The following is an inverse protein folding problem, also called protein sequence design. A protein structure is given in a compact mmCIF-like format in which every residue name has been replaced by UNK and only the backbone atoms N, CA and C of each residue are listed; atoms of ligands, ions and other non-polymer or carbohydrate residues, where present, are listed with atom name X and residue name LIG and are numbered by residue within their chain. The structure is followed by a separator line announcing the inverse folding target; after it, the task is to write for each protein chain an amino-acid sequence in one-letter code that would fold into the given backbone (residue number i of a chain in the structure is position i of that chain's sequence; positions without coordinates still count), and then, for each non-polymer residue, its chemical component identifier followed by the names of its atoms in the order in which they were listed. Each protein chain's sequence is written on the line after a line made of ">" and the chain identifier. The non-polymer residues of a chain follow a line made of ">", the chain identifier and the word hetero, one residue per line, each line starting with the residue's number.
data_IF_992379173156
#
_entry.id   IF_992379173156
#
_cell.length_a   1.000
_cell.length_b   1.000
_cell.length_c   1.000
_cell.angle_alpha   90.00
_cell.angle_beta   90.00
_cell.angle_gamma   90.00
#
_symmetry.space_group_name_H-M   'P 1'
#
loop_
_entity.id
_entity.type
_entity.pdbx_description
1 polymer ?
#
# COMPACT_ATOMS: atom_id res chain seq x y z
N UNK A 1 4.00 -14.29 0.54
CA UNK A 1 5.29 -14.64 1.62
C UNK A 1 4.26 -15.92 2.48
N UNK A 2 5.06 -16.98 2.73
CA UNK A 2 4.82 -18.06 3.87
C UNK A 2 5.26 -17.60 5.20
N UNK A 3 3.60 -16.90 5.66
CA UNK A 3 3.54 -16.90 7.14
C UNK A 3 4.63 -18.26 8.02
N UNK A 4 4.32 -19.14 7.69
CA UNK A 4 4.68 -19.95 9.12
C UNK A 4 6.60 -20.01 8.86
N UNK A 5 6.76 -19.65 7.51
CA UNK A 5 8.39 -19.46 7.56
C UNK A 5 8.96 -17.89 7.32
N UNK A 6 8.02 -16.96 8.07
CA UNK A 6 8.26 -15.52 8.70
C UNK A 6 8.59 -15.37 9.59
N UNK A 7 9.89 -15.25 10.04
CA UNK A 7 10.52 -15.13 11.35
C UNK A 7 10.29 -14.10 12.23
N UNK A 8 10.66 -13.21 13.59
CA UNK A 8 10.61 -12.70 13.89
C UNK A 8 10.50 -10.88 13.08
N UNK A 9 10.98 -10.81 12.01
CA UNK A 9 11.30 -9.82 10.88
C UNK A 9 11.43 -10.39 9.29
N UNK A 10 10.54 -10.04 8.62
CA UNK A 10 10.97 -10.32 7.11
C UNK A 10 10.62 -8.49 6.09
N UNK A 11 11.55 -8.38 5.47
CA UNK A 11 11.72 -7.44 4.39
C UNK A 11 10.58 -8.16 3.33
N UNK A 12 9.56 -6.93 3.18
CA UNK A 12 8.85 -6.80 2.33
C UNK A 12 8.36 -5.09 1.49
N UNK A 13 7.87 -4.94 0.73
CA UNK A 13 7.37 -4.30 -0.11
C UNK A 13 5.85 -4.25 -0.63
N UNK A 14 5.03 -2.83 -0.56
CA UNK A 14 3.54 -2.89 -0.89
C UNK A 14 3.20 -1.50 -2.01
N UNK A 15 2.85 -2.09 -2.54
CA UNK A 15 2.23 -0.53 -3.62
C UNK A 15 0.68 -1.06 -3.57
N UNK A 16 -0.44 0.39 -3.51
CA UNK A 16 -1.61 0.35 -3.42
C UNK A 16 -1.92 0.13 -4.64
N UNK A 17 -3.43 -0.70 -5.12
CA UNK A 17 -3.78 -0.96 -6.34
C UNK A 17 -4.31 -0.44 -6.89
N UNK A 18 -4.92 0.75 -5.99
CA UNK A 18 -5.42 1.71 -6.50
C UNK A 18 -5.26 3.05 -5.53
N UNK A 19 -5.35 4.47 -5.66
CA UNK A 19 -4.81 5.57 -5.34
C UNK A 19 -5.65 5.73 -4.06
N UNK A 20 -5.74 5.08 -3.00
CA UNK A 20 -6.59 5.41 -2.18
C UNK A 20 -5.58 4.28 -1.15
N UNK A 21 -5.75 4.80 0.42
CA UNK A 21 -5.19 3.80 1.52
C UNK A 21 -5.78 2.81 2.09
N UNK A 22 -6.68 2.77 1.51
CA UNK A 22 -7.77 0.97 1.37
C UNK A 22 -7.66 0.38 1.00
N UNK A 23 -6.60 0.10 -0.31
CA UNK A 23 -5.75 -1.10 -0.39
C UNK A 23 -4.38 -0.96 0.13
N UNK A 24 -4.39 -0.23 1.39
CA UNK A 24 -3.17 -0.70 1.88
C UNK A 24 -2.80 -0.68 3.23
N UNK A 25 -3.60 -0.25 4.37
CA UNK A 25 -3.86 -0.28 5.35
C UNK A 25 -4.66 -1.62 6.14
N UNK A 26 -5.73 -1.89 5.25
CA UNK A 26 -6.28 -2.75 5.44
C UNK A 26 -5.91 -4.69 4.74
N UNK A 27 -5.12 -4.16 3.43
CA UNK A 27 -4.31 -4.93 3.02
C UNK A 27 -3.31 -5.78 4.20
N UNK A 28 -2.01 -4.66 4.55
CA UNK A 28 -1.25 -5.28 5.75
C UNK A 28 -1.63 -5.34 6.86
N UNK A 29 -2.66 -4.90 7.54
CA UNK A 29 -2.60 -4.83 8.77
C UNK A 29 -4.41 -5.74 9.49
N UNK A 30 -5.06 -5.75 8.75
CA UNK A 30 -6.71 -6.19 9.14
C UNK A 30 -6.76 -7.48 8.53
N UNK A 31 -7.58 -8.02 9.14
CA UNK A 31 -7.74 -10.15 8.67
C UNK A 31 -8.85 -10.15 7.70
N UNK A 32 -9.40 -9.29 7.38
CA UNK A 32 -10.48 -8.88 6.18
C UNK A 32 -9.06 -8.70 4.62
N UNK A 33 -8.15 -7.49 4.96
CA UNK A 33 -7.00 -7.02 3.77
C UNK A 33 -6.88 -8.60 2.63
N UNK A 34 -6.55 -9.43 3.36
CA UNK A 34 -6.15 -10.49 2.52
C UNK A 34 -4.33 -10.75 2.84
N UNK A 35 -3.72 -9.83 2.76
CA UNK A 35 -2.17 -9.89 3.16
C UNK A 35 -1.78 -9.38 4.11
N UNK A 36 -1.96 -9.65 5.37
CA UNK A 36 -1.34 -9.19 6.74
C UNK A 36 -0.18 -9.39 7.18
N UNK A 37 0.90 -8.94 6.23
CA UNK A 37 2.41 -9.11 6.30
C UNK A 37 2.99 -8.41 7.38
N UNK A 38 1.57 -7.88 8.56
CA UNK A 38 2.61 -7.64 9.58
C UNK A 38 2.33 -8.39 10.88
N UNK A 39 1.39 -9.30 10.74
CA UNK A 39 1.36 -10.73 11.60
C UNK A 39 0.88 -10.16 12.73
N UNK A 40 0.04 -8.69 13.08
CA UNK A 40 -0.24 -8.26 14.09
C UNK A 40 -1.49 -8.41 15.11
N UNK A 41 -2.31 -9.64 14.64
CA UNK A 41 -3.54 -10.17 15.40
C UNK A 41 -3.11 -10.47 16.72
N UNK A 42 -2.60 -11.18 16.77
CA UNK A 42 -1.98 -11.37 18.57
C UNK A 42 -1.76 -10.05 19.45
N UNK A 43 -1.05 -8.67 19.20
CA UNK A 43 -1.37 -7.72 19.72
C UNK A 43 -2.69 -7.26 20.40
N UNK A 44 -2.90 -6.86 21.59
CA UNK A 44 -4.06 -6.23 22.54
C UNK A 44 -4.34 -4.98 21.39
N UNK A 45 -3.96 -4.07 21.29
CA UNK A 45 -4.37 -3.11 20.13
C UNK A 45 -4.90 -3.10 18.86
N UNK A 46 -4.69 -4.18 18.44
CA UNK A 46 -5.35 -4.95 16.95
C UNK A 46 -7.03 -4.98 16.83
N UNK A 47 -7.30 -5.52 17.72
CA UNK A 47 -9.03 -4.74 17.88
C UNK A 47 -9.43 -3.74 17.17
N UNK A 48 -8.84 -2.84 18.66
CA UNK A 48 -8.99 -1.36 18.15
C UNK A 48 -8.92 -0.94 17.13
N UNK A 49 -7.99 -1.21 16.37
CA UNK A 49 -7.44 -0.79 15.22
C UNK A 49 -8.05 -0.83 14.05
N UNK A 50 -8.59 -2.49 14.23
CA UNK A 50 -9.39 -3.17 13.08
C UNK A 50 -10.88 -2.86 12.82
N UNK A 51 -11.20 -2.48 13.93
CA UNK A 51 -12.74 -1.65 14.33
C UNK A 51 -12.52 -0.10 13.41
N UNK A 52 -11.49 0.33 14.08
CA UNK A 52 -11.17 2.01 13.08
C UNK A 52 -10.78 1.36 11.58
N UNK A 53 -10.26 0.77 11.09
CA UNK A 53 -9.93 0.09 9.85
C UNK A 53 -11.52 -0.02 9.12
N UNK A 54 -12.54 -0.66 9.85
CA UNK A 54 -13.94 -1.38 9.66
C UNK A 54 -14.70 0.04 9.57
N UNK A 55 -14.46 1.06 9.91
CA UNK A 55 -14.96 2.23 10.06
C UNK A 55 -14.44 3.39 8.63
N UNK A 56 -13.23 3.21 8.92
CA UNK A 56 -12.84 3.83 7.05
C UNK A 56 -13.69 3.46 5.88
N UNK A 57 -13.61 2.21 6.41
CA UNK A 57 -14.22 1.44 4.60
C UNK A 57 -15.38 2.05 4.65
N UNK A 58 -16.36 2.01 5.22
CA UNK A 58 -17.61 2.68 5.54
C UNK A 58 -18.18 4.26 5.23
N UNK A 59 -16.90 4.87 5.63
CA UNK A 59 -17.00 6.24 5.61
C UNK A 59 -16.90 6.50 4.12
N UNK A 60 -18.19 7.24 4.09
CA UNK A 60 -18.08 7.87 2.05
C UNK A 60 -17.56 9.18 2.02
N UNK A 61 -17.54 9.91 2.64
CA UNK A 61 -16.83 11.37 2.99
C UNK A 61 -15.34 10.75 2.62
N UNK A 62 -15.06 11.76 1.64
CA UNK A 62 -13.54 11.55 1.09
C UNK A 62 -12.71 12.38 1.64
N UNK A 63 -12.87 13.32 2.60
CA UNK A 63 -11.97 14.18 3.45
C UNK A 63 -11.81 13.73 4.77
N UNK A 64 -12.81 12.99 5.20
CA UNK A 64 -12.91 12.20 6.70
C UNK A 64 -12.21 11.14 6.80
N UNK A 65 -12.71 10.36 5.47
CA UNK A 65 -11.93 9.19 5.23
C UNK A 65 -10.41 9.01 5.43
N UNK A 66 -9.96 9.99 4.58
CA UNK A 66 -8.70 10.19 4.31
C UNK A 66 -8.04 10.70 5.79
N UNK A 67 -8.56 11.41 6.50
CA UNK A 67 -8.10 11.89 7.61
C UNK A 67 -7.80 10.67 8.88
N UNK A 68 -8.93 9.61 8.85
CA UNK A 68 -9.16 8.63 9.41
C UNK A 68 -7.63 7.53 8.86
N UNK A 69 -7.75 7.35 7.74
CA UNK A 69 -6.61 6.22 7.23
C UNK A 69 -5.51 7.51 7.56
N UNK A 70 -4.89 8.62 7.43
CA UNK A 70 -3.41 9.13 8.37
C UNK A 70 -3.34 8.71 9.43
N UNK A 71 -4.59 9.14 10.19
CA UNK A 71 -4.79 8.33 11.82
C UNK A 71 -4.27 6.95 12.05
N UNK A 72 -4.70 5.87 11.45
CA UNK A 72 -4.57 4.11 11.27
C UNK A 72 -2.82 4.60 10.66
N UNK A 73 -2.53 4.88 9.85
CA UNK A 73 -1.84 4.50 9.32
C UNK A 73 -0.48 5.18 10.89
N UNK A 74 -0.54 6.02 11.04
CA UNK A 74 0.12 6.56 12.52
C UNK A 74 -0.03 5.49 13.78
N UNK A 75 -1.26 5.48 13.24
CA UNK A 75 -1.24 4.11 14.82
C UNK A 75 -0.59 2.70 14.78
N UNK A 76 -0.54 2.38 13.43
CA UNK A 76 -0.18 1.08 13.16
C UNK A 76 1.92 1.38 13.53
N UNK A 77 2.07 2.43 13.03
CA UNK A 77 3.35 2.51 13.35
C UNK A 77 3.94 2.93 14.64
N UNK A 78 3.09 3.34 15.20
CA UNK A 78 2.97 3.93 17.20
C UNK A 78 3.11 2.25 17.46
N UNK A 79 2.50 1.57 17.29
CA UNK A 79 2.44 -0.06 17.68
C UNK A 79 3.80 -1.14 16.99
N UNK A 80 4.54 -0.35 16.28
CA UNK A 80 5.61 -0.95 15.75
C UNK A 80 5.86 -1.70 14.75
N UNK A 81 4.29 -2.40 14.24
CA UNK A 81 3.77 -3.27 13.74
C UNK A 81 4.51 -3.24 12.26
N UNK A 82 5.14 -2.16 11.63
CA UNK A 82 6.41 -2.17 10.63
C UNK A 82 6.95 -1.48 10.57
N UNK A 83 8.04 -1.15 9.83
CA UNK A 83 9.48 -0.08 10.26
C UNK A 83 9.43 -0.08 8.22
N UNK A 84 9.30 1.17 8.27
CA UNK A 84 9.39 1.94 6.90
C UNK A 84 10.75 2.34 6.67
N UNK A 85 11.52 1.66 5.63
CA UNK A 85 12.48 1.93 5.20
C UNK A 85 12.72 2.46 4.34
N UNK A 86 12.08 2.73 3.10
CA UNK A 86 11.97 3.71 1.75
C UNK A 86 10.66 3.90 1.45
N UNK A 87 10.00 4.94 0.08
CA UNK A 87 9.74 5.00 -0.70
C UNK A 87 10.22 4.81 -1.97
N UNK A 88 10.01 3.65 -2.53
CA UNK A 88 10.50 3.20 -3.54
C UNK A 88 10.40 4.14 -5.14
N UNK A 89 11.19 4.45 -6.14
CA UNK A 89 11.33 5.60 -6.73
C UNK A 89 11.63 4.83 -8.03
N UNK A 90 11.34 4.93 -9.08
CA UNK A 90 11.65 4.35 -10.24
C UNK A 90 12.37 5.35 -11.04
N UNK A 91 13.45 5.26 -11.86
CA UNK A 91 13.88 5.36 -13.11
C UNK A 91 14.00 4.56 -14.29
N UNK A 92 13.11 4.60 -15.46
CA UNK A 92 13.00 3.79 -16.77
C UNK A 92 13.92 4.65 -17.22
N UNK A 93 14.67 3.68 -18.48
CA UNK A 93 15.05 4.17 -19.37
C UNK A 93 14.59 4.01 -20.71
N UNK A 94 14.73 4.50 -21.87
CA UNK A 94 13.84 3.79 -23.17
C UNK A 94 14.46 4.47 -24.31
N UNK A 95 14.40 3.12 -25.58
CA UNK A 95 15.54 3.59 -26.85
C UNK A 95 14.89 5.08 -27.33
N UNK A 96 15.35 5.91 -28.19
CA UNK A 96 14.82 6.79 -29.08
C UNK A 96 14.09 6.56 -29.36
N UNK A 97 13.47 5.43 -30.70
CA UNK A 97 12.59 4.87 -31.51
C UNK A 97 11.33 5.09 -30.44
N UNK A 98 11.03 5.07 -29.28
CA UNK A 98 10.01 4.95 -28.62
C UNK A 98 9.44 6.49 -28.30
N UNK A 99 8.16 6.64 -29.02
CA UNK A 99 7.00 7.76 -29.00
C UNK A 99 6.04 7.53 -27.72
N UNK A 100 6.06 8.92 -26.77
CA UNK A 100 4.83 9.00 -26.07
C UNK A 100 4.99 8.29 -24.78
N UNK A 101 6.05 8.18 -24.76
CA UNK A 101 6.55 7.34 -23.44
C UNK A 101 6.77 8.41 -22.11
N UNK A 102 5.12 8.10 -21.24
CA UNK A 102 5.36 8.90 -20.09
C UNK A 102 4.62 7.83 -19.02
N UNK A 103 5.15 8.45 -17.59
CA UNK A 103 4.67 7.94 -16.50
C UNK A 103 2.91 7.82 -16.43
N UNK A 104 2.24 6.38 -15.94
CA UNK A 104 1.57 6.52 -15.24
C UNK A 104 1.14 6.38 -14.04
N UNK A 105 0.85 7.93 -13.10
CA UNK A 105 1.34 7.79 -11.94
C UNK A 105 0.25 6.56 -10.83
N UNK A 106 -0.77 5.98 -11.39
CA UNK A 106 -1.54 5.41 -10.26
C UNK A 106 -1.05 4.02 -10.75
N UNK A 107 -0.20 3.55 -11.58
CA UNK A 107 -0.03 2.05 -11.61
C UNK A 107 2.16 2.26 -11.60
N UNK A 108 2.42 3.43 -11.64
CA UNK A 108 3.56 3.55 -11.46
C UNK A 108 4.98 2.95 -12.73
N UNK A 109 4.50 2.64 -13.66
CA UNK A 109 5.22 2.52 -14.70
C UNK A 109 4.81 3.30 -16.08
N UNK A 110 5.45 2.95 -17.06
CA UNK A 110 4.90 3.80 -18.15
C UNK A 110 3.79 3.70 -19.11
N UNK A 111 2.73 3.97 -19.17
CA UNK A 111 1.71 3.88 -20.05
C UNK A 111 2.14 2.95 -20.92
N UNK A 112 2.23 1.74 -21.27
CA UNK A 112 2.24 0.48 -22.29
C UNK A 112 1.31 1.01 -23.38
N UNK A 113 0.18 0.91 -22.94
CA UNK A 113 -0.75 1.19 -23.83
C UNK A 113 -0.90 2.43 -24.66
N UNK A 114 0.00 2.76 -24.32
CA UNK A 114 -0.02 4.24 -25.32
C UNK A 114 1.25 4.77 -26.13
N UNK A 115 2.25 3.88 -26.06
CA UNK A 115 3.75 3.91 -26.25
C UNK A 115 3.39 3.39 -27.70
N UNK A 116 3.96 4.21 -28.45
CA UNK A 116 4.27 3.62 -30.12
C UNK A 116 5.73 3.83 -30.84
N UNK A 117 6.15 2.86 -31.92
CA UNK A 117 7.66 3.42 -32.72
C UNK A 117 7.86 4.26 -33.47
N UNK A 118 8.50 5.06 -33.63
CA UNK A 118 8.63 5.88 -34.88
C UNK A 118 8.85 5.47 -35.80
N UNK A 119 8.30 5.72 -37.25
CA UNK A 119 8.71 5.38 -38.18
C UNK A 119 9.92 6.10 -38.96
#
# INVERSE_FOLDING_TARGET
>A
MNPDKQKDMSASGWGADWANASTVIPELFASFGGFNLSQNTADPAYKAFEDKVNLAMKTTDRKKQAAMWKELDAYAMKQMWVLPTTFGKAQEVWGSQLSNVFFWVPQGNPAYGKIWINN
#
